data_IF_670209491068
#
_entry.id   IF_670209491068
#
_cell.length_a   1.000
_cell.length_b   1.000
_cell.length_c   1.000
_cell.angle_alpha   90.00
_cell.angle_beta   90.00
_cell.angle_gamma   90.00
#
_symmetry.space_group_name_H-M   'P 1'
#
loop_
_entity.id
_entity.type
_entity.pdbx_description
1 polymer ?
#
# COMPACT_ATOMS: atom_id res chain seq x y z
N UNK A 1 0.23 -21.77 -10.98
CA UNK A 1 0.53 -20.34 -11.97
C UNK A 1 -0.04 -18.72 -11.68
N UNK A 2 -1.50 -19.26 -11.64
CA UNK A 2 -2.77 -18.24 -11.46
C UNK A 2 -2.42 -17.46 -9.66
N UNK A 3 -2.11 -18.31 -8.53
CA UNK A 3 -1.88 -17.44 -7.35
C UNK A 3 -0.92 -16.74 -6.96
N UNK A 4 -0.01 -16.77 -7.80
CA UNK A 4 1.69 -16.44 -7.65
C UNK A 4 1.51 -14.47 -8.08
N UNK A 5 1.31 -14.57 -9.32
CA UNK A 5 1.09 -13.65 -10.24
C UNK A 5 -0.01 -12.54 -9.39
N UNK A 6 -1.18 -13.17 -9.01
CA UNK A 6 -2.26 -11.74 -8.25
C UNK A 6 -1.81 -11.86 -7.09
N UNK A 7 -1.02 -12.44 -6.19
CA UNK A 7 -0.45 -11.76 -5.06
C UNK A 7 0.35 -10.39 -4.95
N UNK A 8 1.27 -10.71 -6.15
CA UNK A 8 2.75 -9.65 -6.10
C UNK A 8 1.88 -8.46 -6.63
N UNK A 9 0.91 -9.19 -7.78
CA UNK A 9 0.26 -7.20 -8.42
C UNK A 9 -0.85 -6.64 -7.13
N UNK A 10 -1.63 -7.21 -6.70
CA UNK A 10 -2.41 -6.99 -5.53
C UNK A 10 -1.44 -6.34 -4.40
N UNK A 11 -0.14 -6.69 -3.90
CA UNK A 11 0.65 -6.26 -2.91
C UNK A 11 1.08 -4.78 -3.36
N UNK A 12 1.48 -5.03 -4.74
CA UNK A 12 1.81 -3.52 -5.32
C UNK A 12 0.75 -2.73 -5.45
N UNK A 13 0.17 -3.17 -5.73
CA UNK A 13 -1.03 -1.96 -5.52
C UNK A 13 -1.62 -1.26 -4.95
N UNK A 14 -1.83 -2.54 -3.59
CA UNK A 14 -1.82 -1.64 -2.03
C UNK A 14 -0.97 -0.82 -2.03
N UNK A 15 0.38 -1.02 -1.93
CA UNK A 15 1.74 -0.39 -1.62
C UNK A 15 1.94 1.14 -2.28
N UNK A 16 1.45 0.54 -3.57
CA UNK A 16 0.84 2.58 -4.55
C UNK A 16 -0.47 3.36 -3.88
N UNK A 17 -1.38 2.29 -3.56
CA UNK A 17 -2.54 3.24 -2.35
C UNK A 17 -1.76 3.25 -1.11
N UNK A 18 -0.73 3.25 -0.58
CA UNK A 18 -0.50 3.95 0.46
C UNK A 18 0.41 4.88 0.13
N UNK A 19 0.95 4.94 -0.37
CA UNK A 19 2.04 6.22 -0.72
C UNK A 19 1.28 6.82 -1.30
N UNK A 20 -0.10 6.52 -2.61
CA UNK A 20 -0.76 7.81 -2.55
C UNK A 20 -1.52 8.16 -1.44
N UNK A 21 -1.87 7.66 -0.75
CA UNK A 21 -2.56 8.40 0.62
C UNK A 21 -1.77 9.10 1.57
N UNK A 22 -0.42 8.27 1.74
CA UNK A 22 0.85 8.80 2.44
C UNK A 22 1.48 10.44 1.89
N UNK A 23 1.27 10.73 0.44
CA UNK A 23 1.61 12.03 0.03
C UNK A 23 0.74 12.89 1.08
N UNK A 24 -0.77 12.40 0.52
CA UNK A 24 -1.78 13.60 1.20
C UNK A 24 -1.67 13.92 2.27
N UNK A 25 -1.53 12.99 3.24
CA UNK A 25 -1.24 13.27 4.93
C UNK A 25 -0.05 14.17 4.75
N UNK A 26 1.01 13.99 4.22
CA UNK A 26 2.11 14.74 4.35
C UNK A 26 1.99 16.40 3.86
N UNK A 27 1.40 15.95 2.19
CA UNK A 27 0.88 17.95 1.89
C UNK A 27 -0.02 18.69 2.71
N UNK A 28 -0.30 17.87 3.59
CA UNK A 28 -1.77 18.54 4.41
C UNK A 28 -0.84 19.26 5.41
N UNK A 29 0.92 17.96 6.39
CA UNK A 29 1.14 18.48 7.24
C UNK A 29 2.09 20.07 6.51
N UNK A 30 2.39 19.79 5.32
CA UNK A 30 2.81 21.10 5.09
C UNK A 30 1.83 22.28 5.14
N UNK A 31 0.54 22.21 4.46
CA UNK A 31 0.23 23.49 4.45
C UNK A 31 -0.65 24.05 5.73
N UNK A 32 -0.87 23.05 6.78
CA UNK A 32 -1.04 23.59 8.04
C UNK A 32 -0.20 23.42 9.07
N UNK A 33 1.05 23.67 8.20
CA UNK A 33 2.09 23.61 9.42
C UNK A 33 1.84 24.95 10.34
N UNK A 34 1.43 25.87 10.16
CA UNK A 34 1.54 27.56 10.49
C UNK A 34 0.09 27.68 11.23
N UNK A 35 -0.79 26.56 11.14
CA UNK A 35 -2.08 26.12 11.86
C UNK A 35 -1.30 26.30 13.41
N UNK A 36 -2.59 27.41 14.13
CA UNK A 36 -2.50 27.04 15.83
C UNK A 36 -3.11 25.60 16.38
N UNK A 37 -2.37 25.21 17.06
CA UNK A 37 -2.98 23.81 17.32
C UNK A 37 -2.89 22.57 16.27
N UNK A 38 -2.01 22.64 15.34
CA UNK A 38 -2.05 21.64 14.32
C UNK A 38 -0.97 20.58 15.40
N UNK A 39 -1.45 19.12 14.48
CA UNK A 39 -0.29 18.23 15.20
C UNK A 39 -0.07 16.76 13.64
N UNK A 40 0.86 17.07 13.45
CA UNK A 40 1.56 16.59 11.89
C UNK A 40 0.97 14.63 11.97
N UNK A 41 0.34 14.18 11.23
CA UNK A 41 0.28 13.26 11.28
C UNK A 41 1.32 11.96 10.30
N UNK A 42 1.08 11.12 9.70
CA UNK A 42 2.00 10.08 9.17
C UNK A 42 0.60 8.58 9.47
N UNK A 43 0.96 8.27 8.01
CA UNK A 43 0.30 6.97 7.44
C UNK A 43 0.72 5.74 8.13
N UNK A 44 0.92 4.79 8.85
CA UNK A 44 1.32 3.53 8.96
C UNK A 44 0.42 2.33 8.31
N UNK A 45 0.93 1.03 8.11
CA UNK A 45 0.02 0.26 7.76
C UNK A 45 -0.55 -0.63 9.11
N UNK A 46 -1.91 -0.85 8.86
CA UNK A 46 -2.72 -1.55 10.28
C UNK A 46 -1.85 -2.46 10.34
N UNK A 47 -1.80 -3.21 11.94
CA UNK A 47 -1.31 -4.48 12.62
C UNK A 47 -1.69 -5.54 11.69
N UNK A 48 -3.11 -5.29 11.22
CA UNK A 48 -3.83 -6.77 10.79
C UNK A 48 -2.87 -6.99 9.38
N UNK A 49 -2.20 -6.18 8.69
CA UNK A 49 -1.64 -6.38 7.58
C UNK A 49 -0.28 -6.38 7.65
N UNK A 50 0.43 -6.01 8.57
CA UNK A 50 2.21 -5.96 8.79
C UNK A 50 2.12 -7.62 9.21
N UNK A 51 0.77 -8.47 10.10
CA UNK A 51 0.79 -9.85 10.18
C UNK A 51 0.26 -10.93 8.91
N UNK A 52 -0.77 -9.93 7.94
CA UNK A 52 -0.91 -10.94 6.73
C UNK A 52 0.58 -10.58 6.28
N UNK A 53 1.23 -10.00 6.11
CA UNK A 53 2.62 -9.91 5.25
C UNK A 53 3.78 -10.78 5.83
N UNK A 54 3.98 -10.69 6.99
CA UNK A 54 5.30 -11.95 7.65
C UNK A 54 4.50 -13.38 7.39
N UNK A 55 3.33 -13.72 7.45
CA UNK A 55 2.63 -15.15 7.71
C UNK A 55 1.62 -15.15 6.40
N UNK A 56 2.85 -15.43 5.29
CA UNK A 56 2.11 -15.33 3.86
C UNK A 56 1.12 -16.94 3.64
N UNK A 57 1.77 -17.57 4.82
CA UNK A 57 0.89 -19.09 4.14
C UNK A 57 -0.46 -19.53 5.03
N UNK A 58 -0.64 -18.45 6.53
CA UNK A 58 -1.84 -18.94 7.18
C UNK A 58 -3.10 -18.39 6.92
N UNK A 59 -3.47 -17.84 5.20
CA UNK A 59 -4.45 -17.29 4.94
C UNK A 59 -4.96 -18.47 3.68
N UNK A 60 -4.55 -19.36 4.38
CA UNK A 60 -5.17 -20.53 3.13
C UNK A 60 -6.24 -20.95 4.61
N UNK A 61 -7.48 -20.47 4.80
CA UNK A 61 -8.71 -20.71 4.99
C UNK A 61 -8.83 -22.16 4.43
N UNK A 62 -8.34 -23.30 5.15
CA UNK A 62 -9.45 -25.21 5.00
C UNK A 62 -10.32 -24.80 4.73
N UNK A 63 -11.04 -24.97 3.54
CA UNK A 63 -12.13 -25.40 2.99
C UNK A 63 -12.68 -26.20 3.73
N UNK A 64 -13.73 -26.41 4.56
CA UNK A 64 -14.58 -27.85 5.29
C UNK A 64 -15.88 -27.84 4.56
N UNK A 65 -16.16 -27.42 3.85
CA UNK A 65 -17.58 -27.30 2.49
C UNK A 65 -17.31 -27.22 1.33
N UNK A 66 -17.84 -27.50 0.41
CA UNK A 66 -17.90 -26.91 -0.64
C UNK A 66 -18.65 -26.03 -1.20
N UNK A 67 -19.82 -25.74 -0.29
CA UNK A 67 -20.56 -24.44 0.03
C UNK A 67 -20.13 -23.54 0.13
N UNK A 68 -18.85 -22.83 0.76
CA UNK A 68 -18.23 -22.03 1.03
C UNK A 68 -17.75 -21.27 -0.05
N UNK A 69 -18.08 -20.32 -0.79
CA UNK A 69 -17.98 -19.41 -1.64
C UNK A 69 -16.47 -18.91 -0.79
N UNK A 70 -14.91 -19.10 -1.68
CA UNK A 70 -13.80 -18.26 -1.49
C UNK A 70 -14.55 -16.05 -1.68
N UNK A 71 -14.39 -16.15 -0.33
CA UNK A 71 -14.33 -14.68 -0.12
C UNK A 71 -13.02 -14.16 -0.34
N UNK A 72 -13.04 -13.27 -1.93
CA UNK A 72 -11.86 -12.73 -2.35
C UNK A 72 -12.09 -11.68 -1.06
N UNK A 73 -10.60 -11.63 -0.63
CA UNK A 73 -10.06 -10.55 0.31
C UNK A 73 -10.65 -9.43 -0.61
N UNK A 74 -11.04 -8.39 0.17
CA UNK A 74 -11.64 -7.47 0.04
C UNK A 74 -10.52 -6.77 -0.41
N UNK A 75 -10.47 -6.36 -1.61
CA UNK A 75 -9.24 -5.79 -1.68
C UNK A 75 -8.88 -4.15 -1.58
N UNK A 76 -8.06 -3.74 -0.85
CA UNK A 76 -7.79 -2.04 -0.28
C UNK A 76 -9.01 -1.29 0.48
N UNK A 77 -9.44 -2.17 1.80
CA UNK A 77 -10.41 -0.76 2.67
C UNK A 77 -9.25 -0.45 2.98
N UNK A 78 -10.20 1.10 2.88
CA UNK A 78 -8.96 2.21 4.12
C UNK A 78 -8.61 1.70 5.38
N UNK A 79 -9.25 0.77 5.69
CA UNK A 79 -9.11 0.11 7.17
C UNK A 79 -7.30 -0.55 7.70
N UNK A 80 -7.16 -0.73 5.90
CA UNK A 80 -5.60 -1.60 5.89
C UNK A 80 -4.44 -0.05 6.24
N UNK A 81 -4.98 1.14 6.34
CA UNK A 81 -3.60 1.82 6.75
C UNK A 81 -4.21 2.67 7.86
N UNK A 82 -3.73 3.62 8.63
CA UNK A 82 -3.94 4.10 10.28
C UNK A 82 -2.91 5.36 10.18
N UNK A 83 -4.12 6.59 10.43
CA UNK A 83 -3.04 7.58 10.19
C UNK A 83 -2.92 7.65 11.77
N UNK A 84 -2.15 7.94 12.24
CA UNK A 84 -1.21 8.39 13.88
C UNK A 84 -1.01 9.85 13.73
N UNK A 85 -1.20 10.53 15.21
CA UNK A 85 -0.75 11.69 15.18
C UNK A 85 1.00 11.98 15.92
N UNK A 86 1.63 12.24 15.10
CA UNK A 86 2.89 12.31 15.74
C UNK A 86 3.67 13.19 16.95
N UNK A 87 2.49 13.90 17.59
CA UNK A 87 2.41 14.91 18.50
C UNK A 87 3.61 15.73 18.52
N UNK A 88 4.94 15.75 17.43
CA UNK A 88 5.74 16.88 16.99
C UNK A 88 5.51 17.73 16.27
N UNK A 89 6.05 18.52 16.63
CA UNK A 89 6.00 19.97 15.51
C UNK A 89 6.38 19.93 14.34
N UNK A 90 5.58 20.30 13.26
CA UNK A 90 6.03 20.34 12.28
C UNK A 90 7.61 20.76 11.89
N UNK A 91 8.02 19.73 11.14
CA UNK A 91 9.51 20.62 10.60
C UNK A 91 9.62 20.48 9.30
N UNK A 92 9.33 21.76 8.89
CA UNK A 92 9.35 22.11 7.01
C UNK A 92 10.53 20.82 6.05
N UNK A 93 11.35 20.72 6.54
CA UNK A 93 13.07 20.09 6.35
C UNK A 93 12.61 18.70 5.88
N UNK A 94 12.05 18.32 7.04
CA UNK A 94 11.78 16.72 7.76
C UNK A 94 10.36 16.18 6.80
N UNK A 95 9.39 16.89 6.63
CA UNK A 95 8.23 16.69 5.40
C UNK A 95 8.60 16.62 4.10
N UNK A 96 9.67 17.55 3.83
CA UNK A 96 10.11 17.84 2.57
C UNK A 96 10.84 16.34 2.00
N UNK A 97 11.84 16.16 2.83
CA UNK A 97 12.16 15.02 2.62
C UNK A 97 11.28 13.75 2.84
N UNK A 98 10.37 13.21 3.63
CA UNK A 98 9.47 12.31 3.58
C UNK A 98 8.52 12.63 2.28
N UNK A 99 8.31 13.79 1.75
CA UNK A 99 7.39 14.29 0.56
C UNK A 99 8.49 13.32 -0.59
N UNK A 100 9.73 13.90 -0.57
CA UNK A 100 10.70 13.56 -1.86
C UNK A 100 11.33 11.64 -1.80
N UNK A 101 11.30 10.86 -0.63
CA UNK A 101 11.09 10.07 -0.18
C UNK A 101 9.79 8.90 -1.09
N UNK A 102 8.76 9.74 -0.56
CA UNK A 102 7.83 8.96 -0.57
C UNK A 102 7.43 8.99 -2.24
N UNK A 103 7.67 9.84 -3.12
CA UNK A 103 7.40 9.88 -4.40
C UNK A 103 8.29 9.20 -5.09
N UNK A 104 9.88 8.73 -4.75
CA UNK A 104 10.59 8.07 -4.99
C UNK A 104 9.96 6.33 -4.74
N UNK A 105 9.40 6.24 -3.93
CA UNK A 105 8.98 4.70 -3.62
C UNK A 105 7.61 4.54 -4.26
N UNK A 106 6.68 5.31 -4.38
CA UNK A 106 5.90 5.27 -5.13
C UNK A 106 6.07 4.95 -6.66
N UNK A 107 7.24 5.86 -7.59
CA UNK A 107 7.52 5.61 -8.64
C UNK A 107 7.99 4.35 -8.73
N UNK A 108 8.90 3.65 -8.02
CA UNK A 108 9.15 2.24 -7.55
C UNK A 108 8.74 1.20 -7.67
N UNK A 109 7.71 1.77 -7.11
CA UNK A 109 6.08 0.51 -7.29
C UNK A 109 5.48 0.70 -8.63
N UNK A 110 5.58 1.81 -9.11
CA UNK A 110 4.25 1.59 -10.38
C UNK A 110 5.54 1.00 -11.24
N UNK A 111 6.77 1.15 -11.67
CA UNK A 111 7.60 1.02 -12.04
C UNK A 111 7.46 -1.00 -12.20
N UNK A 112 7.65 -0.96 -11.26
CA UNK A 112 7.54 -2.84 -10.81
C UNK A 112 6.19 -3.29 -11.38
N UNK A 113 5.41 -2.52 -10.98
CA UNK A 113 3.25 -3.25 -11.64
C UNK A 113 3.49 -2.96 -13.00
N UNK A 114 3.90 -2.10 -13.30
CA UNK A 114 4.06 -2.16 -14.79
C UNK A 114 5.37 -2.74 -15.62
N UNK A 115 6.27 -3.28 -14.80
CA UNK A 115 6.93 -4.30 -15.22
C UNK A 115 6.31 -5.81 -15.26
N UNK A 116 5.93 -6.00 -14.26
CA UNK A 116 4.73 -7.08 -13.84
C UNK A 116 3.71 -7.19 -15.40
N UNK A 117 2.66 -5.94 -15.61
CA UNK A 117 1.96 -5.84 -17.00
C UNK A 117 2.54 -6.69 -17.98
N UNK A 118 3.79 -6.01 -18.81
CA UNK A 118 4.57 -6.50 -19.49
C UNK A 118 4.95 -7.39 -19.53
N UNK A 119 5.47 -8.19 -18.45
CA UNK A 119 6.00 -9.70 -18.51
C UNK A 119 4.49 -10.54 -18.78
N UNK A 120 3.36 -10.39 -18.31
CA UNK A 120 2.37 -11.36 -18.50
C UNK A 120 1.85 -10.93 -19.87
N UNK A 121 2.25 -9.58 -20.53
CA UNK A 121 1.94 -9.12 -22.19
C UNK A 121 2.41 -10.52 -22.73
N UNK A 122 3.94 -10.25 -22.42
CA UNK A 122 4.95 -10.36 -23.12
C UNK A 122 4.43 -12.71 -23.38
N UNK A 123 4.25 -13.08 -22.56
CA UNK A 123 3.72 -14.83 -22.62
C UNK A 123 2.59 -15.24 -23.10
N UNK A 124 1.40 -13.90 -23.07
CA UNK A 124 0.17 -13.96 -23.60
C UNK A 124 0.25 -13.89 -25.40
N UNK A 125 1.07 -12.79 -25.71
CA UNK A 125 1.70 -12.94 -26.84
C UNK A 125 2.46 -14.32 -27.43
N UNK A 126 3.18 -14.69 -26.69
CA UNK A 126 3.62 -16.45 -27.10
C UNK A 126 3.42 -16.88 -27.47
N UNK A 127 1.67 -17.15 -27.03
CA UNK A 127 1.15 -18.61 -26.78
C UNK A 127 0.31 -18.45 -28.05
N UNK A 128 0.11 -17.03 -28.81
CA UNK A 128 -0.53 -17.66 -30.27
C UNK A 128 0.66 -18.28 -31.59
#
# INVERSE_FOLDING_TARGET
>A
MKALFGKTIDLLTMMADFRAQRHQVITSNITNMDSKGYSPADLTFSESLNKAMEEPDRLSMSKTNDKHLPQAPERGKSEDFRVVSTGAKVSLDAEMANLAENHLMYNLTVDLLARKFRGINTVLKETK
#
